data_IF_183446398559
#
_entry.id   IF_183446398559
#
_cell.length_a   1.000
_cell.length_b   1.000
_cell.length_c   1.000
_cell.angle_alpha   90.00
_cell.angle_beta   90.00
_cell.angle_gamma   90.00
#
_symmetry.space_group_name_H-M   'P 1'
#
loop_
_entity.id
_entity.type
_entity.pdbx_description
1 polymer ?
#
# COMPACT_ATOMS: atom_id res chain seq x y z
N UNK A 1 -59.62 50.17 -3.10
CA UNK A 1 -58.72 49.86 -2.15
C UNK A 1 -59.23 50.06 -0.84
N UNK A 2 -59.68 49.36 -0.15
CA UNK A 2 -60.37 49.04 0.84
C UNK A 2 -59.66 47.84 1.72
N UNK A 3 -58.70 48.95 2.17
CA UNK A 3 -58.06 47.74 3.61
C UNK A 3 -59.02 47.20 4.83
N UNK A 4 -59.72 45.50 4.16
CA UNK A 4 -60.44 45.16 5.53
C UNK A 4 -59.36 44.93 6.23
N UNK A 5 -59.55 45.60 7.47
CA UNK A 5 -58.67 45.27 8.65
C UNK A 5 -59.14 43.98 9.26
N UNK A 6 -58.61 43.08 9.14
CA UNK A 6 -58.84 41.49 10.25
C UNK A 6 -58.42 41.80 11.08
N UNK A 7 -59.69 41.55 11.86
CA UNK A 7 -59.44 41.26 13.50
C UNK A 7 -58.99 40.04 14.27
N UNK A 8 -57.80 40.72 14.44
CA UNK A 8 -56.89 39.42 15.56
C UNK A 8 -57.31 39.69 16.77
N UNK A 9 -58.54 38.46 16.96
CA UNK A 9 -59.08 38.11 18.22
C UNK A 9 -58.15 37.25 18.11
N UNK A 10 -58.17 36.78 19.82
CA UNK A 10 -57.21 36.08 20.34
C UNK A 10 -57.26 34.61 20.18
N UNK A 11 -58.30 33.63 18.84
CA UNK A 11 -58.93 32.63 18.36
C UNK A 11 -59.00 32.77 17.27
N UNK A 12 -58.60 33.17 16.25
CA UNK A 12 -57.87 32.64 15.13
C UNK A 12 -57.23 31.34 14.92
N UNK A 13 -57.94 30.14 14.46
CA UNK A 13 -57.34 28.72 14.36
C UNK A 13 -56.06 28.87 13.73
N UNK A 14 -54.60 28.56 14.11
CA UNK A 14 -53.70 28.81 13.17
C UNK A 14 -53.47 27.86 12.39
N UNK A 15 -53.39 27.97 10.73
CA UNK A 15 -53.34 27.79 9.92
C UNK A 15 -52.16 26.69 9.75
N UNK A 16 -51.14 26.34 10.59
CA UNK A 16 -49.83 26.11 10.46
C UNK A 16 -49.96 24.90 11.26
N UNK A 17 -50.70 24.70 12.50
CA UNK A 17 -50.64 23.50 12.89
C UNK A 17 -51.24 22.47 12.19
N UNK A 18 -50.28 22.08 10.57
CA UNK A 18 -50.28 20.11 10.50
C UNK A 18 -49.62 20.38 9.49
N UNK A 19 -48.33 20.79 9.74
CA UNK A 19 -46.82 19.65 8.70
C UNK A 19 -46.65 18.45 9.53
N UNK A 20 -47.58 17.43 9.73
CA UNK A 20 -47.35 15.84 10.00
C UNK A 20 -46.71 15.66 8.21
N UNK A 21 -45.61 15.80 7.52
CA UNK A 21 -45.19 15.96 6.79
C UNK A 21 -45.59 13.76 6.64
N UNK A 22 -45.88 12.79 6.22
CA UNK A 22 -45.64 11.58 6.30
C UNK A 22 -44.65 11.51 6.21
N UNK A 23 -43.92 11.16 7.09
CA UNK A 23 -42.34 10.43 6.84
C UNK A 23 -42.60 9.09 5.74
N UNK A 24 -42.07 9.59 4.77
CA UNK A 24 -42.38 8.66 3.37
C UNK A 24 -41.39 7.12 3.73
N UNK A 25 -42.19 6.42 3.86
CA UNK A 25 -41.90 4.96 3.94
C UNK A 25 -40.29 4.81 2.70
N UNK A 26 -40.68 5.36 1.68
CA UNK A 26 -39.35 5.38 0.67
C UNK A 26 -38.62 6.02 1.20
N UNK A 27 -38.35 6.79 2.38
CA UNK A 27 -37.11 6.97 3.03
C UNK A 27 -36.57 6.10 3.85
N UNK A 28 -36.96 5.11 4.14
CA UNK A 28 -36.78 3.89 4.76
C UNK A 28 -35.76 2.39 4.17
N UNK A 29 -34.65 2.84 4.26
CA UNK A 29 -33.69 1.98 3.84
C UNK A 29 -34.40 0.57 3.28
N UNK A 30 -34.77 -0.48 2.22
CA UNK A 30 -35.29 -1.64 2.17
C UNK A 30 -34.69 -2.85 2.90
N UNK A 31 -34.70 -3.61 3.63
CA UNK A 31 -33.97 -4.73 3.94
C UNK A 31 -32.56 -5.20 3.55
N UNK A 32 -33.07 -5.30 1.93
CA UNK A 32 -31.64 -5.44 1.33
C UNK A 32 -30.71 -4.68 0.64
N UNK A 33 -31.45 -3.49 0.82
CA UNK A 33 -30.58 -2.02 0.87
C UNK A 33 -29.25 -1.67 1.83
N UNK A 34 -30.02 -2.13 3.09
CA UNK A 34 -29.11 -2.39 4.16
C UNK A 34 -28.36 -3.11 4.22
N UNK A 35 -28.54 -4.74 3.99
CA UNK A 35 -27.51 -5.34 3.83
C UNK A 35 -26.40 -5.40 3.09
N UNK A 36 -26.54 -4.85 1.52
CA UNK A 36 -25.76 -4.79 0.98
C UNK A 36 -24.83 -3.95 1.21
N UNK A 37 -25.30 -2.52 1.92
CA UNK A 37 -24.94 -1.08 2.62
C UNK A 37 -23.71 -1.46 3.38
N UNK A 38 -24.29 -2.53 4.55
CA UNK A 38 -23.29 -3.15 5.85
C UNK A 38 -22.08 -4.04 5.10
N UNK A 39 -22.54 -4.75 4.13
CA UNK A 39 -21.48 -5.67 3.21
C UNK A 39 -20.15 -4.50 2.68
N UNK A 40 -20.91 -4.01 2.03
CA UNK A 40 -19.99 -2.93 1.23
C UNK A 40 -18.76 -1.78 2.29
N UNK A 41 -19.22 -1.92 3.45
CA UNK A 41 -18.61 -1.17 4.88
C UNK A 41 -18.04 -1.98 5.05
N UNK A 42 -17.99 -3.21 5.28
CA UNK A 42 -17.27 -4.64 5.64
C UNK A 42 -16.09 -5.05 4.61
N UNK A 43 -15.94 -4.79 3.43
CA UNK A 43 -15.56 -4.94 2.42
C UNK A 43 -14.60 -3.73 2.21
N UNK A 44 -14.69 -2.38 2.28
CA UNK A 44 -13.76 -1.76 2.50
C UNK A 44 -13.25 -1.47 3.58
N UNK A 45 -13.65 -1.73 4.79
CA UNK A 45 -12.87 -1.87 6.20
C UNK A 45 -11.79 -3.20 5.52
N UNK A 46 -12.19 -4.43 4.68
CA UNK A 46 -11.16 -5.23 4.87
C UNK A 46 -10.26 -5.30 3.75
N UNK A 47 -10.60 -4.25 2.83
CA UNK A 47 -9.49 -3.51 1.74
C UNK A 47 -8.79 -2.56 2.73
N UNK A 48 -9.32 -1.24 3.26
CA UNK A 48 -8.31 -0.92 4.18
C UNK A 48 -7.35 -1.82 4.99
N UNK A 49 -7.76 -2.37 5.63
CA UNK A 49 -6.91 -3.88 6.12
C UNK A 49 -5.50 -4.16 5.33
N UNK A 50 -6.33 -4.75 4.59
CA UNK A 50 -5.06 -5.55 3.25
C UNK A 50 -4.36 -4.56 2.91
N UNK A 51 -4.41 -2.85 2.41
CA UNK A 51 -4.18 -1.98 2.02
C UNK A 51 -2.89 -1.61 3.04
N UNK A 52 -3.06 -1.46 4.05
CA UNK A 52 -2.12 -1.36 5.24
C UNK A 52 -1.28 -2.44 5.55
N UNK A 53 -1.50 -4.15 5.52
CA UNK A 53 -0.78 -5.13 5.69
C UNK A 53 -0.03 -5.15 4.42
N UNK A 54 -0.45 -4.56 3.14
CA UNK A 54 0.60 -4.67 1.69
C UNK A 54 1.28 -3.43 2.42
N UNK A 55 1.16 -2.11 2.35
CA UNK A 55 2.02 -1.08 3.11
C UNK A 55 3.33 -1.38 3.66
N UNK A 56 2.73 -1.99 4.82
CA UNK A 56 3.83 -2.64 5.94
C UNK A 56 4.61 -3.57 5.45
N UNK A 57 3.85 -4.36 4.46
CA UNK A 57 4.97 -5.51 3.95
C UNK A 57 5.59 -5.46 2.54
N UNK A 58 5.33 -3.96 1.51
CA UNK A 58 6.47 -3.32 1.19
C UNK A 58 7.36 -2.59 1.77
N UNK A 59 7.11 -1.56 3.38
CA UNK A 59 8.15 -1.04 3.96
C UNK A 59 8.89 -1.98 4.51
N UNK A 60 8.67 -2.95 5.00
CA UNK A 60 9.86 -4.11 5.65
C UNK A 60 10.59 -5.69 5.35
N UNK A 61 10.30 -5.71 3.47
CA UNK A 61 10.96 -6.84 3.26
C UNK A 61 11.90 -6.26 2.12
N UNK A 62 13.27 -5.24 2.28
CA UNK A 62 14.31 -4.94 1.35
C UNK A 62 15.40 -5.02 1.90
N UNK A 63 15.47 -4.07 3.39
CA UNK A 63 16.84 -3.35 3.78
C UNK A 63 17.83 -4.67 4.35
N UNK A 64 17.12 -4.94 5.28
CA UNK A 64 17.79 -6.17 5.81
C UNK A 64 18.46 -7.67 5.01
N UNK A 65 17.56 -7.81 3.55
CA UNK A 65 17.64 -8.56 2.72
C UNK A 65 19.46 -8.10 1.75
N UNK A 66 18.58 -6.80 0.86
CA UNK A 66 19.93 -6.50 0.60
C UNK A 66 21.04 -6.13 1.49
N UNK A 67 21.00 -5.30 2.81
CA UNK A 67 22.29 -5.29 3.32
C UNK A 67 23.03 -6.90 3.80
N UNK A 68 21.99 -8.23 3.60
CA UNK A 68 23.00 -9.32 3.31
C UNK A 68 23.21 -9.69 2.19
N UNK A 69 22.91 -8.99 1.15
CA UNK A 69 23.28 -9.04 -0.02
C UNK A 69 24.44 -8.42 -0.87
N UNK A 70 24.57 -7.14 -0.16
CA UNK A 70 25.34 -6.37 -0.19
C UNK A 70 27.10 -6.75 0.78
N UNK A 71 26.43 -7.86 1.89
CA UNK A 71 27.49 -8.42 2.76
C UNK A 71 27.88 -9.49 2.06
N UNK A 72 27.26 -10.22 1.41
CA UNK A 72 27.82 -11.27 0.67
C UNK A 72 28.56 -10.83 -0.47
N UNK A 73 27.63 -9.91 -1.42
CA UNK A 73 28.71 -9.17 -2.41
C UNK A 73 30.05 -9.23 -2.21
N UNK A 74 30.30 -8.10 -1.30
CA UNK A 74 31.74 -7.95 -1.14
C UNK A 74 32.69 -9.25 -0.30
N UNK A 75 32.32 -10.16 0.46
CA UNK A 75 32.60 -11.13 0.91
C UNK A 75 33.02 -11.91 -0.66
N UNK A 76 32.14 -12.30 -1.24
CA UNK A 76 32.45 -12.83 -2.51
C UNK A 76 33.07 -12.32 -3.64
N UNK A 77 33.52 -11.21 -3.94
CA UNK A 77 33.85 -10.17 -4.50
C UNK A 77 35.38 -10.80 -4.17
N UNK A 78 35.77 -10.38 -2.62
CA UNK A 78 37.02 -10.66 -2.07
C UNK A 78 37.72 -11.72 -2.44
N UNK A 79 36.77 -13.11 -2.11
CA UNK A 79 37.07 -14.24 -2.64
C UNK A 79 37.41 -14.52 -3.74
N UNK A 80 36.61 -14.45 -5.07
CA UNK A 80 37.26 -13.98 -6.16
C UNK A 80 38.48 -13.31 -6.69
N UNK A 81 38.33 -12.36 -6.00
CA UNK A 81 40.14 -11.18 -6.31
C UNK A 81 41.43 -12.32 -5.91
N UNK A 82 41.19 -12.91 -4.91
CA UNK A 82 41.75 -13.70 -4.32
C UNK A 82 42.08 -14.94 -5.12
N UNK A 83 41.10 -15.44 -5.51
CA UNK A 83 41.41 -16.56 -6.13
C UNK A 83 41.47 -16.05 -7.97
N UNK A 84 41.57 -15.25 -8.24
CA UNK A 84 42.02 -14.59 -9.73
C UNK A 84 43.49 -14.31 -9.58
N UNK A 85 44.14 -13.89 -8.27
CA UNK A 85 45.73 -13.62 -8.16
C UNK A 85 45.96 -15.09 -8.07
N UNK A 86 45.81 -16.16 -6.78
CA UNK A 86 46.30 -17.41 -7.33
C UNK A 86 46.21 -17.79 -8.43
N UNK A 87 45.42 -18.06 -9.14
CA UNK A 87 45.43 -18.23 -10.62
C UNK A 87 46.82 -18.04 -11.63
N UNK A 88 46.41 -16.65 -11.44
CA UNK A 88 47.08 -15.95 -12.31
C UNK A 88 48.92 -15.80 -12.42
N UNK A 89 48.85 -15.94 -10.63
CA UNK A 89 50.63 -15.97 -10.31
C UNK A 89 50.70 -17.58 -10.89
N UNK A 90 50.24 -18.41 -10.36
CA UNK A 90 50.50 -20.04 -10.91
C UNK A 90 50.77 -20.13 -12.02
N UNK A 91 49.72 -19.75 -13.18
CA UNK A 91 49.87 -19.53 -14.67
C UNK A 91 50.82 -18.77 -15.40
N UNK A 92 51.54 -17.60 -14.72
CA UNK A 92 52.89 -16.97 -14.68
C UNK A 92 53.86 -17.96 -14.23
N UNK A 93 54.03 -18.53 -13.19
CA UNK A 93 55.19 -19.14 -12.77
C UNK A 93 55.11 -20.64 -13.55
N UNK A 94 54.11 -21.24 -14.37
CA UNK A 94 54.57 -22.05 -15.47
C UNK A 94 54.84 -21.38 -16.65
N UNK A 95 54.26 -20.35 -17.47
CA UNK A 95 54.84 -19.71 -18.30
C UNK A 95 56.47 -19.41 -18.09
N UNK A 96 57.17 -19.15 -17.06
CA UNK A 96 58.25 -18.85 -17.13
C UNK A 96 59.31 -19.64 -16.95
N UNK A 97 58.43 -21.20 -16.27
CA UNK A 97 59.40 -22.15 -16.08
C UNK A 97 59.58 -22.98 -17.20
N UNK A 98 58.50 -22.78 -17.81
CA UNK A 98 58.56 -23.70 -19.08
C UNK A 98 59.09 -23.03 -20.56
N UNK A 99 59.48 -21.77 -20.37
CA UNK A 99 59.78 -20.53 -21.10
C UNK A 99 61.37 -20.78 -20.78
N UNK A 100 61.53 -20.77 -19.81
CA UNK A 100 63.37 -20.79 -19.61
C UNK A 100 64.01 -22.33 -19.84
N UNK A 101 62.95 -23.22 -20.29
CA UNK A 101 63.54 -24.78 -20.73
C UNK A 101 63.89 -24.45 -21.42
N UNK A 102 64.15 -23.64 -23.01
CA UNK A 102 64.58 -23.77 -24.31
C UNK A 102 65.09 -22.34 -24.55
N UNK A 103 66.57 -22.17 -23.71
CA UNK A 103 67.30 -21.62 -23.87
C UNK A 103 68.60 -21.41 -23.40
N UNK A 104 68.96 -22.88 -23.38
CA UNK A 104 70.44 -23.33 -23.28
C UNK A 104 71.24 -24.34 -24.20
N UNK A 105 72.49 -23.57 -25.67
CA UNK A 105 72.78 -24.89 -26.17
C UNK A 105 74.03 -25.16 -25.09
#
# INVERSE_FOLDING_TARGET
MDDDIIDYGPNTPNPRANTNKPEDPEDSLTPLEQEVLDEYAKLVGNLDDLSNVLSDLASKPSAEILDALRGLERKTTTVFTLLKASVYSIVLQQEIADGDGIGGE
#
